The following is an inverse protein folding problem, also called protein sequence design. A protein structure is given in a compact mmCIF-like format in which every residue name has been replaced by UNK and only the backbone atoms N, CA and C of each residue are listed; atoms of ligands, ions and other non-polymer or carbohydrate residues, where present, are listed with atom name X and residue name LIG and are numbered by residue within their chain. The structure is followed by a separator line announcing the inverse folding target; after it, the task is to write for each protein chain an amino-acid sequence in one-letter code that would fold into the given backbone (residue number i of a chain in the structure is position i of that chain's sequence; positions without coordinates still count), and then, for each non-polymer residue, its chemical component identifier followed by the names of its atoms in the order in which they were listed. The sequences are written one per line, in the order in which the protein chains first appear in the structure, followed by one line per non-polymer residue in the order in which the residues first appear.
data_IF_622024512253
#
_entry.id   IF_622024512253
#
_cell.length_a   1.000
_cell.length_b   1.000
_cell.length_c   1.000
_cell.angle_alpha   90.00
_cell.angle_beta   90.00
_cell.angle_gamma   90.00
#
_symmetry.space_group_name_H-M   'P 1'
#
loop_
_entity.id
_entity.type
_entity.pdbx_description
1 polymer ?
#
# COMPACT_ATOMS: atom_id res chain seq x y z
N UNK A 1 19.64 10.75 -17.42
CA UNK A 1 19.24 11.10 -16.83
C UNK A 1 18.31 11.38 -16.94
N UNK A 2 18.47 10.79 -17.01
CA UNK A 2 17.60 10.45 -16.11
C UNK A 2 17.79 10.83 -16.19
N UNK A 3 18.06 9.71 -16.15
CA UNK A 3 17.29 9.82 -16.12
C UNK A 3 16.41 9.24 -15.52
N UNK A 4 17.16 9.05 -16.13
CA UNK A 4 16.04 8.56 -15.66
C UNK A 4 15.94 8.10 -15.14
N UNK A 5 16.13 8.09 -15.22
CA UNK A 5 15.96 8.06 -14.69
C UNK A 5 15.79 7.85 -14.41
N UNK A 6 15.94 7.73 -14.49
CA UNK A 6 15.15 8.30 -13.79
C UNK A 6 14.82 8.24 -13.29
N UNK A 7 14.88 8.00 -13.33
CA UNK A 7 13.90 8.51 -13.55
C UNK A 7 13.89 8.42 -12.92
N UNK A 8 13.39 8.22 -13.27
CA UNK A 8 12.84 8.32 -12.30
C UNK A 8 12.58 8.29 -12.28
N UNK A 9 12.39 8.34 -11.89
CA UNK A 9 11.72 8.65 -11.69
C UNK A 9 12.22 8.52 -10.74
N UNK A 10 11.63 9.02 -10.63
CA UNK A 10 11.85 8.94 -9.70
C UNK A 10 11.67 9.83 -9.26
N UNK A 11 12.01 10.14 -9.29
CA UNK A 11 11.59 10.76 -8.51
C UNK A 11 10.87 11.98 -8.13
N UNK A 12 10.58 12.38 -8.65
CA UNK A 12 9.51 12.63 -8.64
C UNK A 12 8.80 12.98 -7.66
N UNK A 13 7.59 13.20 -7.39
CA UNK A 13 6.73 13.09 -6.04
C UNK A 13 7.10 11.82 -5.51
N UNK A 14 7.81 11.62 -4.77
CA UNK A 14 8.11 10.14 -4.34
C UNK A 14 7.78 10.18 -3.04
N UNK A 15 6.75 9.57 -2.48
CA UNK A 15 6.62 9.22 -1.22
C UNK A 15 7.99 9.65 -0.10
N UNK A 16 7.92 10.03 1.28
CA UNK A 16 8.85 10.35 2.04
C UNK A 16 8.79 9.47 2.50
N UNK A 17 9.86 9.24 2.94
CA UNK A 17 10.01 7.69 4.20
C UNK A 17 8.81 7.50 5.22
N UNK A 18 8.01 6.42 5.41
CA UNK A 18 6.75 6.44 6.70
C UNK A 18 5.85 7.62 6.22
N UNK A 19 5.79 8.31 5.18
CA UNK A 19 4.57 8.84 5.33
C UNK A 19 3.47 8.53 3.75
N UNK A 20 2.61 8.89 3.85
CA UNK A 20 1.18 8.76 3.04
C UNK A 20 0.35 9.65 2.51
N UNK A 21 1.18 10.83 3.03
CA UNK A 21 0.00 12.13 2.83
C UNK A 21 0.69 12.63 1.25
N UNK A 22 1.15 11.85 0.82
CA UNK A 22 1.31 12.67 -0.85
C UNK A 22 -0.19 11.88 -1.82
N UNK A 23 -0.68 10.70 -0.96
CA UNK A 23 -1.51 10.49 -1.52
C UNK A 23 -2.86 11.05 -1.36
N UNK A 24 -3.11 12.68 -0.56
CA UNK A 24 -4.41 13.12 -0.47
C UNK A 24 -4.54 13.77 -2.76
N UNK A 25 -5.32 13.51 -2.57
CA UNK A 25 -6.15 13.89 -4.07
C UNK A 25 -5.55 12.95 -4.75
N UNK A 26 -5.36 11.65 -4.61
CA UNK A 26 -5.34 10.90 -5.42
C UNK A 26 -6.33 9.96 -5.73
N UNK A 27 -6.95 9.28 -6.70
CA UNK A 27 -7.50 8.09 -6.94
C UNK A 27 -7.02 7.18 -6.78
N UNK A 28 -7.72 6.09 -6.08
CA UNK A 28 -7.17 4.34 -5.74
C UNK A 28 -8.06 4.02 -6.88
N UNK A 29 -7.55 2.88 -7.94
CA UNK A 29 -8.32 2.37 -8.48
C UNK A 29 -8.30 0.79 -8.10
N UNK A 30 -7.35 -0.31 -7.48
CA UNK A 30 -7.04 -0.90 -6.92
C UNK A 30 -6.34 -0.97 -5.45
N UNK A 31 -7.18 -2.23 -4.51
CA UNK A 31 -5.96 -2.67 -3.63
C UNK A 31 -5.76 -3.47 -3.40
N UNK A 32 -4.36 -4.40 -3.57
CA UNK A 32 -4.49 -5.96 -3.49
C UNK A 32 -3.29 -6.54 -2.60
N UNK A 33 -3.52 -7.34 -1.91
CA UNK A 33 -2.41 -7.80 -1.07
C UNK A 33 -1.64 -8.75 -1.63
N UNK A 34 -0.22 -8.63 -1.12
CA UNK A 34 1.08 -9.34 -1.45
C UNK A 34 1.14 -10.62 -0.36
N UNK A 35 1.44 -11.76 -1.36
CA UNK A 35 1.14 -12.84 -0.64
C UNK A 35 2.42 -13.80 -1.04
N UNK A 36 2.89 -14.01 0.11
CA UNK A 36 3.90 -15.38 0.19
C UNK A 36 3.50 -16.49 0.04
N UNK A 37 3.65 -17.81 -0.76
CA UNK A 37 2.23 -18.86 -0.92
C UNK A 37 3.49 -19.79 -1.26
N UNK A 38 4.86 -20.31 -0.66
CA UNK A 38 5.68 -21.59 -0.54
C UNK A 38 5.39 -22.40 -1.26
N UNK A 39 3.94 -22.84 -1.01
CA UNK A 39 2.98 -24.60 -1.56
C UNK A 39 1.83 -24.03 -1.67
N UNK A 40 1.36 -22.75 -1.97
CA UNK A 40 0.20 -22.80 -2.61
C UNK A 40 -1.03 -22.25 -1.32
N UNK A 41 -0.63 -22.43 0.03
CA UNK A 41 -1.67 -22.14 1.19
C UNK A 41 -1.99 -20.67 1.06
N UNK A 42 -2.85 -20.13 1.44
CA UNK A 42 -3.20 -19.29 2.43
C UNK A 42 -2.73 -18.78 2.99
N UNK A 43 -2.03 -17.32 3.13
CA UNK A 43 -1.95 -17.14 4.55
C UNK A 43 -2.70 -15.74 4.68
N UNK A 44 -1.87 -14.43 5.44
CA UNK A 44 -2.04 -13.13 5.75
C UNK A 44 -0.76 -12.11 4.36
N UNK A 45 -1.38 -11.01 4.21
CA UNK A 45 -0.61 -10.27 3.35
C UNK A 45 0.92 -9.86 3.84
N UNK A 46 1.75 -10.12 3.15
CA UNK A 46 3.09 -9.87 3.90
C UNK A 46 3.44 -8.29 2.87
N UNK A 47 2.10 -7.38 2.61
CA UNK A 47 2.17 -6.22 1.74
C UNK A 47 0.54 -5.67 1.14
N UNK A 48 0.53 -4.56 0.95
CA UNK A 48 -0.75 -4.24 0.64
C UNK A 48 -0.19 -2.99 -0.03
N UNK A 49 -0.59 -3.04 -1.30
CA UNK A 49 -0.78 -2.14 -2.49
C UNK A 49 -1.64 -1.27 -3.08
N UNK A 50 -1.54 0.30 -2.70
CA UNK A 50 -2.56 0.64 -3.17
C UNK A 50 -2.48 1.28 -4.45
N UNK A 51 -3.05 0.71 -5.70
CA UNK A 51 -2.74 1.23 -7.18
C UNK A 51 -3.34 2.77 -7.38
N UNK A 52 -3.23 3.17 -8.10
CA UNK A 52 -3.63 4.80 -8.33
C UNK A 52 -4.25 5.02 -10.00
N UNK A 53 -4.55 5.72 -10.07
CA UNK A 53 -5.51 5.91 -11.74
C UNK A 53 -4.40 6.55 -12.23
N UNK A 54 -3.18 7.01 -12.32
CA UNK A 54 -2.29 7.98 -12.02
C UNK A 54 -1.42 6.25 -13.38
N UNK A 55 -1.49 5.26 -12.74
CA UNK A 55 -1.09 4.20 -13.26
C UNK A 55 0.51 3.85 -11.80
N UNK A 56 0.62 4.64 -10.77
CA UNK A 56 1.20 4.73 -9.82
C UNK A 56 0.97 3.98 -8.72
N UNK A 57 1.35 3.51 -7.62
CA UNK A 57 0.95 2.64 -6.53
C UNK A 57 2.20 2.85 -5.39
N UNK A 58 1.19 2.10 -5.02
CA UNK A 58 2.08 2.77 -2.97
C UNK A 58 1.96 1.50 -2.19
N UNK A 59 3.28 0.75 -1.65
CA UNK A 59 3.21 -0.36 -1.50
C UNK A 59 3.42 -0.22 0.54
N UNK A 60 2.34 -0.86 0.85
CA UNK A 60 2.67 -0.44 2.67
C UNK A 60 3.36 -2.11 2.79
N UNK A 61 4.49 -2.02 3.72
CA UNK A 61 4.70 -3.75 4.47
C UNK A 61 5.29 -3.32 6.18
N UNK A 62 5.33 -4.26 6.15
CA UNK A 62 6.26 -4.10 7.95
C UNK A 62 7.40 -4.32 7.83
N UNK A 63 7.85 -3.38 8.68
CA UNK A 63 8.68 -3.36 9.02
C UNK A 63 9.28 -4.33 10.73
N UNK A 64 10.45 -4.46 11.28
CA UNK A 64 10.17 -4.71 12.61
C UNK A 64 9.80 -3.97 13.54
N UNK A 65 9.17 -4.40 14.58
CA UNK A 65 8.92 -3.71 15.33
C UNK A 65 7.48 -3.46 15.23
N UNK A 66 6.71 -4.17 14.87
CA UNK A 66 5.24 -4.03 14.01
C UNK A 66 4.95 -2.33 13.47
N UNK A 67 5.84 -2.06 12.88
CA UNK A 67 5.94 -0.74 12.31
C UNK A 67 5.58 -0.83 10.31
N UNK A 68 4.91 0.12 9.87
CA UNK A 68 4.96 0.05 8.66
C UNK A 68 6.05 0.76 7.60
N UNK A 69 6.64 0.21 6.55
CA UNK A 69 7.07 1.25 6.19
C UNK A 69 6.16 1.45 4.23
N UNK A 70 6.08 2.76 4.15
CA UNK A 70 5.31 3.05 2.98
C UNK A 70 6.43 3.58 2.03
N UNK A 71 5.89 2.76 0.96
CA UNK A 71 7.31 3.14 -0.21
C UNK A 71 6.47 3.18 -1.55
N UNK A 72 7.29 3.44 -2.23
CA UNK A 72 6.31 3.38 -3.98
C UNK A 72 6.66 2.07 -4.36
N UNK A 73 5.42 1.72 -5.11
CA UNK A 73 5.18 0.69 -5.80
C UNK A 73 5.56 0.25 -6.85
N UNK A 74 5.21 -0.58 -8.04
CA UNK A 74 6.19 -1.59 -9.17
C UNK A 74 4.91 -1.94 -9.73
N UNK A 75 3.56 -1.77 -8.93
CA UNK A 75 2.47 -2.29 -9.95
C UNK A 75 2.87 -2.58 -11.39
N UNK A 76 2.31 -3.58 -12.29
CA UNK A 76 1.53 -4.91 -11.76
C UNK A 76 3.37 -5.79 -11.16
N UNK A 77 4.39 -5.17 -11.40
CA UNK A 77 5.47 -5.87 -11.18
C UNK A 77 5.91 -6.22 -9.53
N UNK A 78 6.33 -7.46 -9.62
CA UNK A 78 6.06 -7.83 -7.87
C UNK A 78 7.73 -6.80 -7.48
N UNK A 79 8.02 -6.87 -6.42
CA UNK A 79 9.18 -5.88 -5.63
C UNK A 79 10.01 -7.10 -6.00
N UNK A 80 11.23 -6.40 -5.83
CA UNK A 80 12.49 -7.00 -6.10
C UNK A 80 12.91 -8.29 -5.10
N UNK A 81 12.42 -7.78 -3.68
CA UNK A 81 12.73 -8.75 -2.45
C UNK A 81 11.78 -9.88 -2.70
N UNK A 82 11.02 -9.80 -3.82
CA UNK A 82 10.05 -11.47 -3.87
C UNK A 82 10.36 -12.18 -4.29
N UNK A 83 11.54 -12.98 -3.80
CA UNK A 83 11.88 -14.34 -4.59
C UNK A 83 11.92 -15.71 -3.46
N UNK A 84 11.46 -16.70 -3.81
CA UNK A 84 11.67 -16.84 -5.97
C UNK A 84 10.36 -16.33 -6.09
N UNK A 85 10.21 -15.51 -7.42
CA UNK A 85 9.38 -15.08 -7.56
C UNK A 85 7.90 -15.91 -7.95
N UNK A 86 7.81 -17.38 -7.79
CA UNK A 86 6.91 -17.78 -8.76
C UNK A 86 6.29 -18.11 -7.16
N UNK A 87 6.48 -17.35 -6.12
CA UNK A 87 6.16 -18.31 -4.77
C UNK A 87 5.14 -17.04 -4.46
N UNK A 88 5.24 -15.87 -4.80
CA UNK A 88 4.54 -14.62 -4.28
C UNK A 88 3.27 -14.18 -5.61
N UNK A 89 2.51 -13.80 -4.88
CA UNK A 89 1.47 -13.10 -5.56
C UNK A 89 0.81 -12.07 -5.34
N UNK A 90 -0.10 -11.20 -6.13
CA UNK A 90 -0.92 -10.48 -5.83
C UNK A 90 -2.66 -11.01 -5.24
N UNK A 91 -3.05 -10.54 -4.84
CA UNK A 91 -4.45 -11.21 -4.94
C UNK A 91 -5.54 -10.21 -4.17
N UNK A 92 -7.19 -9.95 -4.65
CA UNK A 92 -7.34 -9.28 -3.85
C UNK A 92 -7.36 -9.45 -2.51
N UNK A 93 -8.26 -8.25 -2.02
CA UNK A 93 -8.59 -8.54 -0.50
C UNK A 93 -9.93 -8.83 -0.31
N UNK A 94 -10.69 -9.90 -0.04
CA UNK A 94 -12.01 -10.39 -0.03
C UNK A 94 -13.05 -9.28 0.97
N UNK A 95 -12.17 -8.93 2.31
CA UNK A 95 -12.69 -8.08 3.21
C UNK A 95 -12.85 -6.67 2.70
N UNK A 96 -12.96 -6.44 1.75
CA UNK A 96 -12.21 -4.56 1.38
C UNK A 96 -13.92 -4.81 0.44
N UNK A 97 -14.76 -3.21 0.54
CA UNK A 97 -15.52 -3.44 -0.62
C UNK A 97 -15.05 -2.55 -1.90
N UNK A 98 -15.70 -3.24 -2.69
CA UNK A 98 -15.42 -3.05 -4.27
C UNK A 98 -15.60 -1.08 -4.33
N UNK A 99 -14.76 -0.82 -5.02
CA UNK A 99 -14.70 0.77 -5.43
C UNK A 99 -16.10 1.68 -5.35
N UNK A 100 -16.17 2.98 -4.26
CA UNK A 100 -17.53 3.38 -5.16
C UNK A 100 -17.79 3.86 -6.73
N UNK A 101 -19.10 3.92 -7.05
CA UNK A 101 -19.55 4.52 -8.06
C UNK A 101 -18.78 5.41 -9.39
N UNK A 102 -17.70 4.85 -10.34
CA UNK A 102 -16.68 5.92 -10.62
C UNK A 102 -15.79 4.55 -10.94
N UNK A 103 -15.67 3.55 -10.08
CA UNK A 103 -14.93 3.01 -9.95
C UNK A 103 -13.47 2.81 -9.33
N UNK A 104 -13.34 4.34 -8.67
CA UNK A 104 -12.11 4.80 -7.60
C UNK A 104 -12.30 5.02 -6.08
N UNK A 105 -11.44 5.26 -5.43
CA UNK A 105 -11.71 5.98 -4.53
C UNK A 105 -11.20 7.05 -4.48
N UNK A 106 -11.57 8.45 -3.88
CA UNK A 106 -10.35 9.47 -3.79
C UNK A 106 -10.29 9.77 -2.53
N UNK A 107 -9.09 9.90 -2.21
CA UNK A 107 -8.42 10.51 -1.13
C UNK A 107 -8.12 11.93 -0.73
N UNK A 108 -9.03 12.06 0.48
CA UNK A 108 -9.63 12.82 1.24
C UNK A 108 -8.63 13.73 1.82
N UNK A 109 -7.66 12.42 2.51
CA UNK A 109 -6.64 12.79 3.42
C UNK A 109 -5.65 11.59 3.53
N UNK A 110 -4.59 11.80 4.78
CA UNK A 110 -3.96 10.55 5.01
C UNK A 110 -4.11 11.16 6.93
N UNK A 111 -3.81 9.94 7.67
CA UNK A 111 -3.25 10.13 8.58
C UNK A 111 -2.52 8.83 9.38
N UNK A 112 -1.27 9.47 10.23
CA UNK A 112 -0.22 8.18 10.15
C UNK A 112 -0.28 8.31 12.01
N UNK A 113 -0.32 6.98 12.61
CA UNK A 113 -0.11 6.83 14.25
C UNK A 113 1.50 6.67 14.39
N UNK A 114 1.59 7.14 15.00
CA UNK A 114 3.61 6.69 15.27
C UNK A 114 3.51 5.93 16.71
N UNK A 115 4.47 4.95 16.56
CA UNK A 115 4.94 4.93 18.24
C UNK A 115 5.94 5.75 19.24
N UNK A 116 6.36 4.89 20.30
CA UNK A 116 6.80 5.98 20.96
C UNK A 116 8.65 6.27 20.32
N UNK A 117 8.95 5.82 19.38
CA UNK A 117 9.96 5.72 18.74
C UNK A 117 9.91 6.73 17.24
N UNK A 118 8.89 7.38 16.97
CA UNK A 118 8.20 7.75 16.05
C UNK A 118 8.14 6.47 14.95
N UNK A 119 8.27 5.71 14.82
CA UNK A 119 7.87 4.54 13.55
C UNK A 119 6.34 4.86 13.46
N UNK A 120 5.92 5.05 12.24
CA UNK A 120 4.73 4.94 11.80
C UNK A 120 4.30 3.47 12.08
N UNK A 121 3.21 2.92 12.97
CA UNK A 121 2.46 1.88 12.88
C UNK A 121 1.09 1.43 12.84
N UNK A 122 0.65 2.80 12.10
CA UNK A 122 -0.72 2.59 11.62
C UNK A 122 -0.83 3.94 10.45
N UNK A 123 -1.64 3.78 9.88
CA UNK A 123 -2.09 4.35 8.31
C UNK A 123 -3.10 4.45 8.05
N UNK A 124 -3.93 5.73 8.18
CA UNK A 124 -5.47 5.70 7.65
C UNK A 124 -5.44 6.33 6.15
N UNK A 125 -6.36 6.05 4.94
CA UNK A 125 -6.15 6.50 4.13
C UNK A 125 -7.54 6.63 4.01
N UNK A 126 -7.79 8.55 4.16
CA UNK A 126 -9.24 8.99 4.65
C UNK A 126 -10.07 9.15 2.94
N UNK A 127 -11.17 8.42 2.22
CA UNK A 127 -11.78 8.36 1.47
C UNK A 127 -13.41 8.80 1.49
N UNK A 128 -13.96 9.29 0.26
CA UNK A 128 -15.21 9.90 0.45
C UNK A 128 -16.20 8.70 1.42
N UNK A 129 -15.76 7.77 1.56
CA UNK A 129 -17.38 6.95 1.67
C UNK A 129 -16.82 6.22 2.70
N UNK A 130 -15.68 6.20 3.60
CA UNK A 130 -14.55 5.51 4.17
C UNK A 130 -13.08 5.49 4.45
N UNK A 131 -12.52 4.93 5.12
CA UNK A 131 -11.17 4.87 5.45
C UNK A 131 -10.85 3.73 5.51
N UNK A 132 -9.18 3.10 4.50
CA UNK A 132 -8.20 2.29 4.35
C UNK A 132 -7.86 2.52 5.78
N UNK A 133 -7.56 1.26 6.86
CA UNK A 133 -6.65 1.33 8.12
C UNK A 133 -5.71 0.07 7.71
N UNK A 134 -4.39 0.44 7.81
CA UNK A 134 -3.43 -0.12 7.37
C UNK A 134 -2.56 -0.05 8.81
N UNK A 135 -2.07 -1.42 9.46
CA UNK A 135 -1.22 -1.41 10.67
C UNK A 135 -0.36 -2.65 10.26
N UNK A 136 0.54 -2.36 11.11
CA UNK A 136 1.93 -3.20 10.92
C UNK A 136 1.53 -3.77 12.16
N UNK A 137 2.34 -5.43 12.17
CA UNK A 137 2.08 -6.44 13.35
C UNK A 137 2.99 -7.84 12.72
N UNK A 138 2.61 -9.16 12.87
CA UNK A 138 3.14 -9.74 12.42
C UNK A 138 3.69 -9.98 10.66
N UNK A 139 2.36 -9.18 10.28
CA UNK A 139 1.96 -8.98 8.98
C UNK A 139 1.00 -8.01 8.60
N UNK A 140 0.86 -7.35 7.50
CA UNK A 140 0.14 -6.17 7.16
C UNK A 140 -1.41 -6.42 7.34
N UNK A 141 -2.33 -5.58 7.94
CA UNK A 141 -3.28 -5.63 8.41
C UNK A 141 -4.00 -4.81 7.81
N UNK A 142 -5.18 -4.68 6.68
CA UNK A 142 -6.02 -3.41 6.35
C UNK A 142 -7.72 -4.04 6.56
N UNK A 143 -8.29 -2.65 6.77
CA UNK A 143 -9.46 -2.50 6.83
C UNK A 143 -10.18 -1.67 6.56
N UNK A 144 -11.05 -1.73 6.42
CA UNK A 144 -11.89 -0.30 5.49
C UNK A 144 -13.45 0.05 6.77
N UNK A 145 -13.05 0.80 7.02
CA UNK A 145 -14.14 1.57 8.13
C UNK A 145 -14.92 2.81 7.23
N UNK A 146 -16.30 1.81 7.18
CA UNK A 146 -17.14 3.11 6.46
C UNK A 146 -17.49 3.93 7.47
N UNK A 147 -17.83 5.36 6.53
CA UNK A 147 -18.54 6.60 7.80
C UNK A 147 -20.25 6.32 7.58
#
# INVERSE_FOLDING_TARGET
MAVGREASGEEISRPRHGKADWLTGERITAVHGLFYRPEGRAGEPEAVEFVLATGQSVLLTCASGRTLRITSGGWPELPAWCVPAGQWQFAPLGQLPPPPYGGAWTVTGTRERRDEHGEVCEAAIRCENGDFVVFGGDTVAIRFVRR
#
